data_IF_029727035779
#
_entry.id   IF_029727035779
#
_cell.length_a   1.000
_cell.length_b   1.000
_cell.length_c   1.000
_cell.angle_alpha   90.00
_cell.angle_beta   90.00
_cell.angle_gamma   90.00
#
_symmetry.space_group_name_H-M   'P 1'
#
loop_
_entity.id
_entity.type
_entity.pdbx_description
1 polymer ?
#
# COMPACT_ATOMS: atom_id res chain seq x y z
N UNK A 1 14.70 22.01 -9.48
CA UNK A 1 16.16 21.44 -9.59
C UNK A 1 15.64 20.61 -10.64
N UNK A 2 16.58 20.19 -11.53
CA UNK A 2 16.45 19.28 -12.62
C UNK A 2 17.19 18.34 -12.28
N UNK A 3 16.68 17.34 -12.05
CA UNK A 3 17.41 16.08 -12.25
C UNK A 3 18.49 15.29 -13.17
N UNK A 4 19.34 15.57 -13.11
CA UNK A 4 20.79 15.34 -13.95
C UNK A 4 20.16 13.67 -14.59
N UNK A 5 19.67 12.97 -15.17
CA UNK A 5 19.14 11.98 -15.55
C UNK A 5 20.73 11.45 -16.41
N UNK A 6 21.04 10.60 -15.31
CA UNK A 6 21.67 9.09 -16.16
C UNK A 6 21.10 8.24 -16.99
N UNK A 7 21.25 8.82 -18.03
CA UNK A 7 20.04 7.74 -18.96
C UNK A 7 21.10 6.59 -19.29
N UNK A 8 20.66 5.06 -18.29
CA UNK A 8 21.17 3.91 -18.35
C UNK A 8 19.94 3.41 -18.72
N UNK A 9 19.45 3.03 -20.50
CA UNK A 9 18.16 2.51 -20.92
C UNK A 9 18.12 1.29 -19.99
N UNK A 10 16.75 1.06 -19.55
CA UNK A 10 16.95 -0.57 -19.32
C UNK A 10 16.54 -1.43 -20.45
N UNK A 11 17.31 -2.63 -20.12
CA UNK A 11 17.24 -3.72 -21.33
C UNK A 11 16.41 -4.07 -22.00
N UNK A 12 15.17 -3.92 -21.05
CA UNK A 12 13.66 -4.88 -20.91
C UNK A 12 12.94 -4.16 -20.44
N UNK A 13 11.70 -3.50 -20.86
CA UNK A 13 10.72 -2.87 -20.64
C UNK A 13 10.25 -3.58 -19.44
N UNK A 14 10.32 -3.10 -18.16
CA UNK A 14 10.23 -3.83 -16.71
C UNK A 14 9.05 -3.27 -16.36
N UNK A 15 7.73 -3.83 -15.74
CA UNK A 15 6.41 -2.98 -15.47
C UNK A 15 6.35 -4.17 -13.77
N UNK A 16 5.99 -2.73 -12.97
CA UNK A 16 5.62 -3.09 -11.44
C UNK A 16 4.19 -3.02 -11.33
N UNK A 17 3.42 -4.43 -10.46
CA UNK A 17 2.02 -4.07 -9.83
C UNK A 17 2.28 -3.97 -8.72
N UNK A 18 1.12 -2.21 -8.35
CA UNK A 18 1.16 -1.92 -7.36
C UNK A 18 -0.40 -2.19 -6.49
N UNK A 19 -0.19 -3.07 -5.74
CA UNK A 19 -1.29 -3.31 -4.93
C UNK A 19 -1.30 -3.04 -2.90
N UNK A 20 -2.53 -2.60 -2.38
CA UNK A 20 -2.69 -2.59 -1.27
C UNK A 20 -3.87 -3.07 -0.39
N UNK A 21 -4.25 -3.03 0.78
CA UNK A 21 -5.52 -3.57 1.60
C UNK A 21 -5.67 -4.56 0.83
N UNK A 22 -5.39 -5.84 1.42
CA UNK A 22 -5.90 -7.39 0.50
C UNK A 22 -6.29 -7.12 2.10
N UNK A 23 -7.05 -6.98 3.54
CA UNK A 23 -7.78 -7.40 4.44
C UNK A 23 -7.90 -8.65 4.33
N UNK A 24 -6.70 -9.76 4.38
CA UNK A 24 -7.08 -11.18 4.37
C UNK A 24 -7.67 -11.12 6.02
N UNK A 25 -8.35 -12.07 6.06
CA UNK A 25 -9.59 -12.48 7.26
C UNK A 25 -10.74 -11.37 7.40
N UNK A 26 -11.16 -10.56 6.54
CA UNK A 26 -12.06 -9.45 6.83
C UNK A 26 -13.23 -10.50 6.08
N UNK A 27 -14.63 -10.17 6.75
CA UNK A 27 -15.68 -11.13 6.04
C UNK A 27 -16.05 -10.91 4.96
N UNK A 28 -15.72 -9.53 4.17
CA UNK A 28 -16.01 -9.06 2.95
C UNK A 28 -14.56 -9.23 2.06
N UNK A 29 -13.45 -9.69 2.49
CA UNK A 29 -12.56 -9.51 1.58
C UNK A 29 -13.19 -10.54 0.26
N UNK A 30 -12.87 -9.76 -0.81
CA UNK A 30 -13.08 -10.20 -2.12
C UNK A 30 -12.28 -11.35 -2.72
N UNK A 31 -12.26 -12.94 -2.08
CA UNK A 31 -11.67 -13.99 -2.74
C UNK A 31 -11.57 -14.36 -4.10
N UNK A 32 -12.81 -13.88 -4.94
CA UNK A 32 -12.66 -14.23 -6.00
C UNK A 32 -12.27 -13.62 -7.28
N UNK A 33 -11.62 -11.96 -6.92
CA UNK A 33 -10.94 -11.17 -7.35
C UNK A 33 -9.47 -10.67 -7.23
N UNK A 34 -9.07 -11.79 -5.71
CA UNK A 34 -8.14 -11.47 -5.48
C UNK A 34 -7.27 -12.96 -6.13
N UNK A 35 -7.68 -13.85 -6.40
CA UNK A 35 -7.75 -15.34 -6.99
C UNK A 35 -7.60 -14.56 -8.66
N UNK A 36 -8.51 -14.45 -8.77
CA UNK A 36 -8.32 -13.47 -10.48
C UNK A 36 -6.92 -13.06 -10.94
N UNK A 37 -6.32 -12.25 -10.17
CA UNK A 37 -5.49 -11.37 -9.99
C UNK A 37 -4.45 -12.27 -9.82
N UNK A 38 -4.41 -13.04 -9.21
CA UNK A 38 -3.14 -14.42 -9.05
C UNK A 38 -3.30 -15.05 -10.01
N UNK A 39 -4.33 -15.51 -10.97
CA UNK A 39 -4.34 -16.45 -12.00
C UNK A 39 -3.89 -15.36 -13.12
N UNK A 40 -4.20 -14.12 -12.98
CA UNK A 40 -3.80 -13.25 -14.16
C UNK A 40 -1.99 -13.03 -14.15
N UNK A 41 -1.51 -12.96 -12.95
CA UNK A 41 0.08 -12.84 -13.00
C UNK A 41 0.61 -14.02 -13.41
N UNK A 42 0.23 -15.11 -13.51
CA UNK A 42 0.67 -16.38 -14.06
C UNK A 42 0.04 -16.53 -15.45
N UNK A 43 -0.63 -15.45 -16.24
CA UNK A 43 -1.37 -15.73 -17.36
C UNK A 43 -0.14 -15.70 -19.01
N UNK A 44 -0.65 -15.88 -19.69
CA UNK A 44 0.35 -15.38 -21.00
C UNK A 44 0.03 -14.01 -21.38
N UNK A 45 -0.85 -12.95 -20.84
CA UNK A 45 -0.89 -11.58 -21.38
C UNK A 45 0.15 -11.07 -20.84
N UNK A 46 0.15 -10.10 -22.23
CA UNK A 46 1.88 -9.37 -22.32
C UNK A 46 1.68 -8.45 -21.22
N UNK A 47 1.16 -8.07 -20.82
CA UNK A 47 1.49 -7.05 -19.29
C UNK A 47 1.44 -7.62 -18.25
N UNK A 48 1.10 -9.18 -17.94
CA UNK A 48 1.42 -9.87 -16.69
C UNK A 48 2.33 -10.38 -17.13
N UNK A 49 3.16 -10.81 -18.15
CA UNK A 49 4.51 -11.17 -19.02
C UNK A 49 5.69 -10.32 -18.38
N UNK A 50 4.91 -8.68 -18.62
CA UNK A 50 5.93 -7.94 -18.23
C UNK A 50 6.21 -7.31 -16.85
N UNK A 51 5.81 -8.04 -15.83
CA UNK A 51 5.80 -7.67 -14.26
C UNK A 51 6.65 -8.14 -13.75
N UNK A 52 7.61 -7.67 -13.78
CA UNK A 52 9.07 -7.77 -12.45
C UNK A 52 8.74 -7.87 -11.16
N UNK A 53 7.90 -6.77 -11.00
CA UNK A 53 7.84 -6.51 -9.15
C UNK A 53 6.34 -6.23 -8.78
N UNK A 54 6.07 -6.82 -7.63
CA UNK A 54 4.82 -6.34 -6.76
C UNK A 54 5.32 -6.14 -5.83
N UNK A 55 4.51 -4.60 -5.67
CA UNK A 55 4.51 -3.91 -4.43
C UNK A 55 3.62 -4.06 -3.40
N UNK A 56 3.10 -4.23 -2.56
CA UNK A 56 2.06 -4.25 -1.15
C UNK A 56 2.07 -3.23 -0.52
N UNK A 57 1.64 -2.37 -0.99
CA UNK A 57 1.47 -1.29 0.26
C UNK A 57 0.86 -0.96 1.72
N UNK A 58 0.80 -2.03 2.17
CA UNK A 58 0.04 -1.90 3.75
C UNK A 58 -1.32 -2.63 3.52
N UNK A 59 -1.58 -2.86 5.07
CA UNK A 59 -2.86 -3.68 5.21
C UNK A 59 -2.96 -5.14 4.41
N UNK A 60 -2.18 -6.24 5.00
CA UNK A 60 -1.90 -7.39 3.89
C UNK A 60 -3.26 -8.37 4.61
N UNK A 61 -3.67 -7.81 5.94
CA UNK A 61 -4.46 -8.66 6.61
C UNK A 61 -5.29 -7.41 7.63
N UNK A 62 -6.63 -8.13 7.57
CA UNK A 62 -7.29 -7.30 8.01
C UNK A 62 -6.60 -7.00 9.94
N UNK A 63 -6.14 -7.77 10.27
CA UNK A 63 -5.29 -7.53 11.23
C UNK A 63 -6.89 -8.14 13.14
N UNK A 64 -6.51 -8.01 14.08
CA UNK A 64 -7.42 -8.21 15.28
C UNK A 64 -7.44 -7.22 16.29
N UNK A 65 -8.43 -6.67 16.37
CA UNK A 65 -8.81 -5.40 17.94
C UNK A 65 -8.28 -4.58 17.31
N UNK A 66 -8.32 -4.08 15.53
CA UNK A 66 -7.98 -2.98 15.25
C UNK A 66 -8.43 -1.75 15.51
N UNK A 67 -10.15 -2.16 15.80
CA UNK A 67 -11.25 -1.12 15.81
C UNK A 67 -12.28 -1.50 16.53
N UNK A 68 -12.75 -1.10 17.54
CA UNK A 68 -14.15 -1.85 18.59
C UNK A 68 -14.77 -2.19 17.67
N UNK A 69 -15.70 -3.53 17.83
CA UNK A 69 -16.13 -4.52 17.37
C UNK A 69 -15.77 -5.06 16.06
N UNK A 70 -14.59 -5.32 15.93
CA UNK A 70 -13.64 -5.58 14.39
C UNK A 70 -14.04 -6.92 14.43
N UNK A 71 -13.73 -7.71 15.83
CA UNK A 71 -14.63 -9.63 15.63
C UNK A 71 -16.03 -10.24 15.09
N UNK A 72 -16.44 -8.98 14.50
CA UNK A 72 -17.89 -9.57 13.99
C UNK A 72 -18.10 -9.28 12.54
N UNK A 73 -16.84 -8.37 12.24
CA UNK A 73 -16.43 -8.29 10.59
C UNK A 73 -15.23 -9.22 10.28
N UNK A 74 -14.98 -10.14 10.86
CA UNK A 74 -13.82 -11.18 10.68
C UNK A 74 -14.53 -12.53 10.83
N UNK A 75 -14.03 -13.14 9.46
CA UNK A 75 -14.45 -14.78 9.01
C UNK A 75 -12.98 -15.38 9.55
N UNK A 76 -11.76 -14.64 9.54
CA UNK A 76 -10.54 -15.46 10.15
C UNK A 76 -10.47 -14.21 11.95
N UNK A 77 -10.29 -14.96 12.76
CA UNK A 77 -10.14 -14.11 14.53
C UNK A 77 -8.64 -14.50 14.24
N UNK A 78 -7.99 -15.63 14.02
CA UNK A 78 -6.41 -15.58 14.34
C UNK A 78 -5.89 -14.31 13.65
N UNK A 79 -5.03 -13.86 13.84
CA UNK A 79 -3.85 -13.19 13.59
C UNK A 79 -2.81 -14.05 12.35
N UNK A 80 -2.43 -14.70 13.12
CA UNK A 80 -1.23 -15.73 12.18
C UNK A 80 -1.85 -16.81 11.24
N UNK A 81 -3.10 -17.01 11.53
CA UNK A 81 -3.58 -17.97 10.47
C UNK A 81 -3.85 -16.45 8.99
N UNK A 82 -4.38 -15.26 9.59
CA UNK A 82 -4.45 -14.85 8.16
C UNK A 82 -3.08 -14.41 7.60
N UNK A 83 -2.28 -14.05 8.05
CA UNK A 83 -1.06 -14.08 7.35
C UNK A 83 -0.62 -15.41 6.82
N UNK A 84 -0.71 -16.82 7.58
CA UNK A 84 -0.23 -18.25 6.86
C UNK A 84 -0.96 -17.92 5.36
N UNK A 85 -2.66 -17.40 5.84
CA UNK A 85 -3.28 -17.78 4.16
C UNK A 85 -3.00 -17.04 2.97
N UNK A 86 -2.54 -15.94 3.10
CA UNK A 86 -1.87 -14.45 2.85
C UNK A 86 -0.45 -15.22 2.10
N UNK A 87 0.34 -15.51 2.93
CA UNK A 87 1.51 -15.92 2.78
C UNK A 87 1.57 -17.50 1.68
N UNK A 88 0.40 -18.06 1.57
CA UNK A 88 0.41 -18.97 0.73
C UNK A 88 -0.37 -18.34 -0.67
N UNK A 89 -1.35 -17.41 -0.53
CA UNK A 89 -1.47 -17.08 -1.82
C UNK A 89 -0.41 -16.57 -2.53
N UNK A 90 0.07 -15.99 -2.05
CA UNK A 90 1.59 -15.32 -2.59
C UNK A 90 2.53 -15.97 -3.07
N UNK A 91 2.27 -17.30 -2.69
CA UNK A 91 3.40 -18.52 -3.01
C UNK A 91 3.11 -18.69 -4.91
N UNK A 92 1.85 -18.51 -5.33
CA UNK A 92 1.19 -18.10 -6.89
C UNK A 92 2.00 -17.24 -7.22
N UNK A 93 2.53 -16.02 -6.71
CA UNK A 93 3.42 -14.90 -7.55
C UNK A 93 4.45 -15.46 -8.49
N UNK A 94 4.34 -15.20 -9.60
CA UNK A 94 5.70 -16.12 -10.44
C UNK A 94 6.90 -15.66 -9.73
N UNK A 95 8.15 -16.62 -9.77
CA UNK A 95 9.27 -16.52 -8.99
C UNK A 95 10.28 -15.77 -9.74
N UNK A 96 9.58 -15.79 -10.80
CA UNK A 96 10.41 -13.57 -11.71
C UNK A 96 10.28 -12.59 -11.17
N UNK A 97 9.32 -12.47 -10.15
CA UNK A 97 8.72 -11.35 -9.76
C UNK A 97 8.92 -11.12 -8.48
N UNK A 98 9.85 -10.12 -7.96
CA UNK A 98 10.23 -9.82 -6.98
C UNK A 98 9.14 -8.90 -6.06
N UNK A 99 8.72 -9.22 -5.08
CA UNK A 99 7.81 -8.78 -4.27
C UNK A 99 8.10 -7.90 -2.86
N UNK A 100 7.56 -6.55 -3.01
CA UNK A 100 7.87 -6.03 -1.91
C UNK A 100 6.41 -5.43 -0.85
N UNK A 101 7.10 -5.55 0.39
CA UNK A 101 5.88 -5.80 1.16
C UNK A 101 6.18 -4.69 2.43
N UNK A 102 5.07 -3.74 2.41
CA UNK A 102 5.15 -2.96 3.46
C UNK A 102 4.02 -2.97 4.45
N UNK A 103 4.55 -3.08 5.93
CA UNK A 103 3.07 -3.04 6.91
C UNK A 103 2.05 -1.77 6.37
N UNK A 104 0.62 -1.79 6.86
CA UNK A 104 -0.01 -0.77 7.13
C UNK A 104 -0.80 -0.46 8.52
N UNK A 105 -1.95 0.03 9.52
CA UNK A 105 -2.65 0.60 10.59
C UNK A 105 -3.24 -0.92 10.90
N UNK A 106 -3.61 -2.04 9.78
CA UNK A 106 -4.27 -3.21 10.46
C UNK A 106 -2.93 -4.93 10.03
N UNK A 107 -1.87 -4.36 9.92
CA UNK A 107 -1.13 -5.23 10.20
C UNK A 107 -0.15 -5.31 11.84
N UNK A 108 0.39 -6.39 12.16
CA UNK A 108 0.82 -6.31 13.49
C UNK A 108 1.86 -5.83 13.70
N UNK A 109 1.88 -4.34 13.85
CA UNK A 109 3.05 -3.02 13.88
C UNK A 109 2.48 -1.78 14.56
N UNK A 110 3.42 -1.40 15.24
CA UNK A 110 2.76 0.11 15.95
C UNK A 110 1.96 0.54 15.15
N UNK A 111 0.70 1.23 15.82
CA UNK A 111 -0.05 2.33 14.85
C UNK A 111 1.17 3.52 14.48
N UNK A 112 1.67 4.06 15.01
CA UNK A 112 2.59 5.43 14.69
C UNK A 112 3.78 5.30 14.01
N UNK A 113 3.32 5.94 13.26
CA UNK A 113 4.22 5.92 11.80
C UNK A 113 5.42 6.90 12.58
N UNK A 114 6.95 6.47 12.08
CA UNK A 114 7.17 5.43 10.94
C UNK A 114 6.79 4.03 11.49
N UNK A 115 6.29 3.36 10.38
CA UNK A 115 6.20 2.21 11.16
C UNK A 115 7.52 0.78 11.01
N UNK A 116 8.24 0.01 11.82
CA UNK A 116 8.64 -0.79 11.63
C UNK A 116 8.67 -1.60 10.43
N UNK A 117 9.80 -2.79 9.96
CA UNK A 117 9.03 -3.78 9.14
C UNK A 117 8.56 -4.57 10.54
N UNK A 118 7.74 -5.66 9.47
CA UNK A 118 7.00 -6.48 10.47
C UNK A 118 7.50 -7.55 11.07
N UNK A 119 7.84 -7.94 12.33
CA UNK A 119 8.33 -8.97 12.67
C UNK A 119 9.02 -10.92 12.20
N UNK A 120 9.76 -10.90 13.14
CA UNK A 120 10.51 -12.41 11.99
C UNK A 120 9.29 -13.44 12.22
N UNK A 121 8.57 -13.30 13.40
CA UNK A 121 8.20 -14.28 13.39
C UNK A 121 7.07 -13.89 11.96
N UNK A 122 5.99 -13.10 12.05
CA UNK A 122 5.16 -12.53 11.42
C UNK A 122 5.47 -12.79 9.58
N UNK A 123 7.20 -12.71 9.28
CA UNK A 123 7.68 -12.65 8.22
C UNK A 123 7.78 -14.40 7.81
N UNK A 124 7.79 -15.18 9.21
CA UNK A 124 8.16 -16.81 8.72
C UNK A 124 6.64 -17.34 8.09
N UNK A 125 6.08 -16.90 7.79
CA UNK A 125 4.37 -17.50 7.31
C UNK A 125 4.86 -17.27 5.89
N UNK A 126 6.20 -16.10 5.48
CA UNK A 126 5.84 -16.23 4.20
C UNK A 126 7.43 -16.67 3.08
N UNK A 127 6.74 -17.43 2.14
CA UNK A 127 8.07 -18.17 1.81
C UNK A 127 9.58 -16.95 1.21
N UNK A 128 8.89 -16.13 0.58
CA UNK A 128 9.64 -15.00 0.00
C UNK A 128 9.39 -13.49 -0.19
N UNK A 129 9.55 -12.84 -0.12
CA UNK A 129 9.49 -11.10 -0.38
C UNK A 129 10.38 -10.38 0.53
N UNK A 130 10.74 -9.00 0.03
CA UNK A 130 11.35 -8.32 0.96
C UNK A 130 10.83 -7.45 1.53
N UNK A 131 10.97 -7.33 2.86
CA UNK A 131 10.00 -7.17 3.63
C UNK A 131 10.66 -5.35 3.86
N UNK A 132 9.58 -4.27 4.22
CA UNK A 132 10.57 -3.52 4.51
C UNK A 132 9.62 -2.31 5.74
N UNK A 133 9.94 -1.16 5.92
CA UNK A 133 9.09 -0.07 7.35
C UNK A 133 8.47 0.21 6.09
N UNK A 134 6.85 1.54 6.84
CA UNK A 134 6.25 2.07 6.40
C UNK A 134 6.86 3.52 7.15
N UNK A 135 7.07 4.33 5.93
CA UNK A 135 7.44 4.62 4.67
C UNK A 135 8.22 3.81 4.56
N UNK A 136 8.57 3.76 2.94
CA UNK A 136 9.99 3.03 2.02
C UNK A 136 9.84 3.95 1.28
N UNK A 137 11.18 3.67 0.64
CA UNK A 137 12.11 4.53 -0.97
C UNK A 137 13.14 3.19 -1.35
N UNK A 138 13.04 2.78 -2.70
CA UNK A 138 13.66 1.82 -3.62
C UNK A 138 13.86 2.08 -4.81
N UNK A 139 14.72 1.88 -5.71
CA UNK A 139 13.97 2.05 -6.66
C UNK A 139 13.74 0.62 -7.51
N UNK A 140 13.57 0.40 -8.56
CA UNK A 140 12.91 -0.48 -9.52
C UNK A 140 12.90 -0.24 -11.19
N UNK A 141 13.62 -0.60 -11.66
CA UNK A 141 14.28 -0.71 -12.98
C UNK A 141 14.88 0.73 -13.31
N UNK A 142 15.59 0.90 -12.18
CA UNK A 142 16.28 2.52 -12.26
C UNK A 142 14.99 3.76 -11.75
N UNK A 143 13.57 3.57 -11.48
CA UNK A 143 13.16 4.88 -11.47
C UNK A 143 13.07 4.51 -9.83
N UNK A 144 12.92 5.68 -9.25
CA UNK A 144 12.69 6.17 -7.51
C UNK A 144 11.45 6.36 -7.35
N UNK A 145 11.29 5.09 -6.41
CA UNK A 145 9.79 4.89 -5.92
C UNK A 145 9.66 5.24 -4.43
N UNK A 146 8.70 5.98 -3.69
CA UNK A 146 8.51 6.05 -2.59
C UNK A 146 7.12 5.87 -2.15
N UNK A 147 6.94 4.98 -1.23
CA UNK A 147 6.03 3.56 -1.12
C UNK A 147 5.67 4.04 0.53
N UNK A 148 4.37 4.45 0.74
CA UNK A 148 3.68 5.25 1.56
C UNK A 148 2.37 4.61 1.95
N UNK A 149 1.85 3.76 2.99
CA UNK A 149 1.00 2.94 3.14
C UNK A 149 0.09 4.56 3.23
N UNK A 150 -0.07 5.19 4.26
CA UNK A 150 -1.36 6.50 3.78
C UNK A 150 -1.83 7.06 4.87
N UNK A 151 -1.73 6.17 5.96
CA UNK A 151 -2.68 6.52 7.60
C UNK A 151 -2.78 8.49 7.69
N UNK A 152 -2.04 9.09 7.43
CA UNK A 152 -1.95 10.58 7.86
C UNK A 152 -3.12 11.50 6.39
N UNK A 153 -3.36 10.45 5.99
CA UNK A 153 -4.40 11.49 4.40
C UNK A 153 -5.67 11.31 5.38
N UNK A 154 -6.24 10.28 6.55
CA UNK A 154 -7.06 10.89 7.57
C UNK A 154 -7.34 12.29 7.87
N UNK A 155 -6.00 12.52 8.29
CA UNK A 155 -6.05 13.85 9.44
C UNK A 155 -5.76 14.76 7.99
N UNK A 156 -5.25 14.93 6.93
CA UNK A 156 -5.53 16.21 6.17
C UNK A 156 -6.76 15.60 5.51
N UNK A 157 -7.98 15.11 5.36
CA UNK A 157 -9.38 15.26 4.61
C UNK A 157 -9.87 15.75 6.02
N UNK A 158 -9.56 15.55 6.72
CA UNK A 158 -10.53 16.29 8.42
C UNK A 158 -9.73 17.86 7.81
N UNK A 159 -8.89 17.90 7.52
CA UNK A 159 -8.46 19.60 8.05
C UNK A 159 -8.02 20.63 6.85
N UNK A 160 -8.18 19.56 5.38
CA UNK A 160 -7.57 20.40 4.30
C UNK A 160 -9.20 20.45 3.32
N UNK A 161 -9.61 21.30 3.11
CA UNK A 161 -10.49 21.39 2.03
C UNK A 161 -10.33 20.83 0.58
N UNK A 162 -9.10 20.82 0.16
CA UNK A 162 -9.09 19.93 -1.12
C UNK A 162 -9.03 18.30 -0.86
N UNK A 163 -8.00 17.64 -0.09
CA UNK A 163 -8.35 16.42 0.28
C UNK A 163 -9.86 15.71 0.46
N UNK A 164 -10.31 14.95 -0.26
CA UNK A 164 -10.90 14.10 0.16
C UNK A 164 -10.90 12.39 0.15
N UNK A 165 -11.96 11.27 0.74
CA UNK A 165 -11.61 10.13 0.20
C UNK A 165 -12.23 9.73 -0.68
N UNK A 166 -12.55 10.41 -1.68
CA UNK A 166 -12.89 10.31 -3.33
C UNK A 166 -11.47 11.13 -4.56
N UNK A 167 -10.89 11.26 -3.83
CA UNK A 167 -9.57 11.96 -4.32
C UNK A 167 -8.64 12.39 -3.38
N UNK A 168 -8.29 10.88 -3.08
CA UNK A 168 -6.70 10.80 -2.10
C UNK A 168 -5.48 11.41 -2.84
N UNK A 169 -5.23 11.10 -3.99
CA UNK A 169 -4.39 12.06 -4.75
C UNK A 169 -4.03 13.39 -4.46
N UNK A 170 -5.14 14.29 -4.07
CA UNK A 170 -4.98 15.50 -3.10
C UNK A 170 -4.13 15.78 -2.30
N UNK A 171 -4.24 14.70 -1.16
CA UNK A 171 -3.56 14.51 -0.14
C UNK A 171 -2.07 14.62 -0.36
N UNK A 172 -1.98 13.10 -1.48
CA UNK A 172 -0.42 13.22 -2.20
C UNK A 172 0.56 14.22 -2.24
N UNK A 173 -0.32 15.30 -3.18
CA UNK A 173 0.05 16.43 -3.84
C UNK A 173 0.39 17.49 -2.76
N UNK A 174 -0.37 17.21 -1.76
CA UNK A 174 -0.10 18.66 -0.19
C UNK A 174 1.18 17.76 0.37
N UNK A 175 1.50 16.39 0.34
CA UNK A 175 2.30 15.71 1.34
C UNK A 175 3.81 16.37 0.09
N UNK A 176 3.39 16.43 -0.79
CA UNK A 176 4.77 16.28 -2.15
C UNK A 176 5.12 17.79 -2.24
N UNK A 177 4.03 18.91 -1.79
CA UNK A 177 4.06 20.21 -1.69
C UNK A 177 4.91 20.89 -0.14
N UNK A 178 4.61 20.22 0.85
CA UNK A 178 5.04 20.38 2.37
C UNK A 178 6.34 19.42 2.60
N UNK A 179 6.67 18.31 1.50
CA UNK A 179 7.58 17.77 1.43
C UNK A 179 7.51 17.05 2.92
N UNK A 180 6.75 16.67 3.40
CA UNK A 180 6.39 15.44 4.57
C UNK A 180 5.01 14.80 4.06
N UNK A 181 5.10 12.93 4.98
CA UNK A 181 4.16 12.58 4.43
C UNK A 181 3.10 12.33 5.41
N UNK A 182 3.61 13.23 6.30
CA UNK A 182 2.74 13.90 7.43
C UNK A 182 2.87 15.05 8.41
N UNK A 183 2.16 15.79 7.03
CA UNK A 183 1.91 17.46 6.96
C UNK A 183 1.21 17.62 8.08
N UNK A 184 0.05 16.66 8.39
CA UNK A 184 -0.84 17.21 9.33
C UNK A 184 -1.14 15.47 9.99
N UNK A 185 -1.11 16.03 11.42
CA UNK A 185 -0.86 14.55 12.41
C UNK A 185 -1.75 14.74 14.04
N UNK A 186 -2.17 13.97 14.68
CA UNK A 186 -1.75 14.00 16.41
C UNK A 186 -3.79 13.97 16.22
N UNK A 187 -4.53 13.61 14.93
CA UNK A 187 -6.21 13.36 15.42
C UNK A 187 -6.33 11.85 15.11
N UNK A 188 -5.77 11.36 14.20
CA UNK A 188 -6.24 10.08 13.38
C UNK A 188 -5.00 9.27 13.12
N UNK A 189 -4.12 9.85 12.79
CA UNK A 189 -2.45 9.56 12.93
C UNK A 189 -1.81 10.13 13.63
N UNK A 190 -0.83 8.50 15.04
CA UNK A 190 0.48 9.37 15.76
C UNK A 190 1.83 8.68 15.02
N UNK A 191 2.28 10.06 15.50
CA UNK A 191 4.15 9.85 14.79
C UNK A 191 4.74 8.96 15.86
N UNK A 192 5.50 8.65 15.72
CA UNK A 192 6.72 7.68 16.47
C UNK A 192 7.45 8.84 17.27
N UNK A 193 8.41 8.83 18.49
CA UNK A 193 9.57 9.33 18.65
C UNK A 193 10.70 8.83 18.29
N UNK A 194 11.04 9.40 16.84
CA UNK A 194 12.40 8.55 16.34
C UNK A 194 13.43 9.52 16.71
N UNK A 195 14.37 9.14 16.50
CA UNK A 195 16.26 10.42 16.99
C UNK A 195 15.67 11.30 15.32
N UNK A 196 15.36 11.12 14.12
CA UNK A 196 15.12 11.42 12.95
C UNK A 196 13.65 11.49 12.33
N UNK A 197 13.35 12.68 11.50
CA UNK A 197 11.66 12.68 11.16
C UNK A 197 12.05 11.86 9.51
N UNK A 198 11.66 10.45 9.63
CA UNK A 198 11.95 9.37 8.92
C UNK A 198 10.44 9.58 7.68
N UNK A 199 9.83 10.76 8.41
CA UNK A 199 8.25 11.18 7.08
C UNK A 199 8.77 11.89 6.55
N UNK A 200 9.65 12.90 6.35
CA UNK A 200 10.09 13.68 5.62
C UNK A 200 11.04 13.47 3.92
N UNK A 201 10.04 13.92 2.88
CA UNK A 201 10.45 13.59 1.67
C UNK A 201 11.91 14.71 1.30
N UNK A 202 12.71 14.02 1.60
CA UNK A 202 14.25 14.52 1.19
C UNK A 202 14.32 14.91 0.07
N UNK A 203 13.65 14.34 -1.20
CA UNK A 203 13.89 14.35 -2.70
C UNK A 203 13.06 14.15 -3.40
N UNK A 204 12.41 14.38 -4.88
CA UNK A 204 11.53 13.73 -5.53
C UNK A 204 11.27 12.62 -5.92
N UNK A 205 10.56 11.74 -5.65
CA UNK A 205 10.41 10.37 -6.26
C UNK A 205 9.80 10.26 -7.99
N UNK A 206 10.26 8.99 -8.40
CA UNK A 206 9.59 9.23 -9.78
C UNK A 206 8.35 8.87 -9.59
N UNK A 207 7.68 7.90 -8.64
CA UNK A 207 6.66 6.97 -8.49
C UNK A 207 6.38 7.31 -6.89
N UNK A 208 5.23 7.80 -6.73
CA UNK A 208 4.80 7.79 -5.40
C UNK A 208 3.68 7.00 -5.19
N UNK A 209 3.81 6.09 -4.27
CA UNK A 209 2.35 5.27 -3.79
C UNK A 209 1.81 5.04 -2.76
N UNK A 210 0.34 5.31 -2.66
CA UNK A 210 0.03 5.32 -1.33
C UNK A 210 -1.16 3.73 -1.02
N UNK A 211 -1.85 3.62 -0.15
CA UNK A 211 -2.93 2.56 -0.08
C UNK A 211 -3.84 3.37 0.97
N UNK A 212 -4.27 2.28 2.47
CA UNK A 212 -5.40 3.07 2.99
C UNK A 212 -6.93 3.63 2.84
N UNK A 213 -7.00 4.24 1.75
CA UNK A 213 -8.00 4.95 1.49
C UNK A 213 -9.29 4.04 1.07
N UNK A 214 -8.88 2.70 0.32
CA UNK A 214 -9.22 2.09 -0.60
C UNK A 214 -10.07 2.98 -2.04
N UNK A 215 -9.12 3.53 -2.19
CA UNK A 215 -9.54 4.48 -3.44
C UNK A 215 -8.95 4.35 -4.22
N UNK A 216 -9.04 4.40 -5.57
CA UNK A 216 -8.08 3.83 -6.77
C UNK A 216 -7.82 5.55 -7.64
N UNK A 217 -6.55 5.43 -7.89
CA UNK A 217 -5.93 7.02 -8.75
C UNK A 217 -4.64 6.57 -10.00
N UNK A 218 -4.65 6.50 -10.72
CA UNK A 218 -3.07 6.69 -11.39
C UNK A 218 -3.06 7.86 -12.18
N UNK A 219 -2.59 8.48 -11.26
CA UNK A 219 -2.01 9.93 -11.95
C UNK A 219 -0.86 10.71 -12.21
N UNK A 220 -0.58 11.54 -13.20
CA UNK A 220 0.55 12.20 -13.39
C UNK A 220 0.56 13.58 -12.79
N UNK A 221 1.59 14.17 -11.73
CA UNK A 221 1.58 15.33 -10.94
C UNK A 221 3.00 15.92 -11.16
N UNK A 222 3.25 16.55 -11.93
CA UNK A 222 4.25 17.27 -12.74
C UNK A 222 5.21 15.83 -13.65
N UNK A 223 6.42 15.65 -12.97
CA UNK A 223 7.56 14.60 -13.11
C UNK A 223 6.82 13.11 -12.44
N UNK A 224 6.11 13.38 -11.15
CA UNK A 224 5.68 12.61 -10.74
C UNK A 224 4.74 11.74 -11.18
N UNK A 225 4.63 10.25 -10.87
CA UNK A 225 3.60 9.28 -11.04
C UNK A 225 2.99 8.84 -9.67
N UNK A 226 1.83 9.82 -9.87
CA UNK A 226 0.86 9.12 -8.18
C UNK A 226 0.16 7.72 -8.17
N UNK A 227 0.06 6.92 -7.72
CA UNK A 227 -0.89 5.82 -7.78
C UNK A 227 -1.34 5.65 -6.20
N UNK A 228 -2.62 5.19 -6.20
CA UNK A 228 -3.15 4.99 -5.30
C UNK A 228 -4.02 3.60 -5.49
N UNK A 229 -3.40 2.77 -4.37
CA UNK A 229 -3.32 1.47 -4.78
C UNK A 229 -4.85 0.60 -4.75
N UNK A 230 -5.78 0.99 -4.99
CA UNK A 230 -7.09 0.48 -3.98
C UNK A 230 -7.29 -0.55 -3.08
N UNK A 231 -7.72 -1.95 -3.18
CA UNK A 231 -8.44 -2.31 -1.80
C UNK A 231 -8.93 -4.35 -2.47
N UNK A 232 -8.55 -5.04 -1.68
CA UNK A 232 -9.10 -6.09 -2.13
C UNK A 232 -10.16 -6.66 -0.63
N UNK A 233 -10.88 -5.59 -0.09
CA UNK A 233 -12.02 -5.40 0.28
C UNK A 233 -13.22 -4.81 0.00
N UNK A 234 -14.44 -5.17 0.24
CA UNK A 234 -15.85 -4.71 -0.13
C UNK A 234 -15.98 -3.79 0.37
N UNK A 235 -17.09 -2.98 0.47
CA UNK A 235 -16.89 -1.84 1.33
C UNK A 235 -17.95 -2.49 3.03
N UNK A 236 -16.79 -1.78 4.02
CA UNK A 236 -16.86 -1.62 5.34
C UNK A 236 -18.17 -1.20 5.95
N UNK A 237 -18.53 -1.25 7.52
CA UNK A 237 -19.95 -0.50 8.10
C UNK A 237 -19.15 0.97 7.79
N UNK A 238 -17.89 1.33 8.43
CA UNK A 238 -17.61 2.40 8.50
C UNK A 238 -17.63 3.25 7.03
N UNK A 239 -17.10 2.96 5.81
CA UNK A 239 -17.90 3.32 4.95
C UNK A 239 -18.61 3.49 4.39
N UNK A 240 -19.46 2.96 4.45
CA UNK A 240 -21.25 2.89 4.45
C UNK A 240 -21.86 4.17 5.27
N UNK A 241 -21.02 4.09 6.56
CA UNK A 241 -21.81 5.36 7.25
C UNK A 241 -21.13 6.29 6.97
N UNK A 242 -19.80 6.97 6.57
CA UNK A 242 -19.34 8.14 6.06
C UNK A 242 -20.06 8.55 4.83
N UNK A 243 -20.47 7.50 3.86
CA UNK A 243 -20.62 7.45 2.63
C UNK A 243 -19.91 7.79 1.21
N UNK A 244 -18.57 6.35 2.29
CA UNK A 244 -17.97 6.70 0.63
C UNK A 244 -17.88 5.22 0.08
N UNK A 245 -17.86 5.19 -0.86
CA UNK A 245 -17.54 3.68 -1.87
C UNK A 245 -16.49 3.60 -2.49
N UNK A 246 -15.67 2.49 -1.93
CA UNK A 246 -14.55 2.23 -1.99
C UNK A 246 -14.47 1.71 -3.94
N UNK A 247 -13.26 1.48 -4.48
CA UNK A 247 -12.95 1.02 -5.83
C UNK A 247 -12.54 -0.31 -5.22
N UNK A 248 -12.40 -1.31 -5.13
CA UNK A 248 -11.81 -2.66 -5.43
C UNK A 248 -11.79 -3.14 -6.43
N UNK A 249 -10.57 -4.48 -6.19
CA UNK A 249 -9.96 -4.84 -7.10
C UNK A 249 -9.57 -4.54 -8.30
N UNK A 250 -8.38 -3.73 -8.07
CA UNK A 250 -7.79 -2.60 -8.90
C UNK A 250 -6.47 -2.88 -8.29
N UNK A 251 -5.53 -3.51 -10.07
CA UNK A 251 -3.93 -3.95 -9.87
C UNK A 251 -3.48 -2.81 -10.82
N UNK A 252 -2.74 -1.55 -10.43
CA UNK A 252 -2.37 -1.05 -11.02
C UNK A 252 -0.64 -1.16 -11.72
N UNK A 253 -0.91 -1.05 -12.55
CA UNK A 253 0.54 -1.83 -13.08
C UNK A 253 1.81 -0.35 -14.37
#
# INVERSE_FOLDING_TARGET
IKKDKEDTEPKDPISAAFISDIHRGADNFLDTEWNKMLDWLNSDDSLAQNVGYLVISGDIVDGVGVYPNQEKELDIADLYEQYELTGRDLERVPDHMETIILPGNHDAVRLAEPQPVLSPEVQSHFNHGHFVGNPCRFKIGGSDVLSYHGKSIDDMVMNLNEASYENPENAMKQMLKRRHLAPQWGVKNQIASEPTDMLTIDSTPDIFVTGHTHGHCMQKYQDIQLIVSSTWQGQTSFQKMVGFEPKPAICLN
#
